data_IF_104999386250
#
_entry.id   IF_104999386250
#
_cell.length_a   1.000
_cell.length_b   1.000
_cell.length_c   1.000
_cell.angle_alpha   90.00
_cell.angle_beta   90.00
_cell.angle_gamma   90.00
#
_symmetry.space_group_name_H-M   'P 1'
#
loop_
_entity.id
_entity.type
_entity.pdbx_description
1 polymer ?
#
# COMPACT_ATOMS: atom_id res chain seq x y z
N UNK A 1 -31.64 9.27 2.77
CA UNK A 1 -31.00 9.57 1.62
C UNK A 1 -29.90 9.58 1.66
N UNK A 2 -29.12 11.15 2.50
CA UNK A 2 -27.89 11.67 2.31
C UNK A 2 -26.81 10.84 2.74
N UNK A 3 -27.43 9.54 3.75
CA UNK A 3 -26.35 9.04 4.30
C UNK A 3 -26.24 7.81 3.80
N UNK A 4 -27.05 6.98 2.69
CA UNK A 4 -26.51 6.49 1.77
C UNK A 4 -25.85 6.67 0.28
N UNK A 5 -25.84 7.73 0.12
CA UNK A 5 -25.51 8.12 -0.68
C UNK A 5 -23.86 7.96 -0.56
N UNK A 6 -23.65 9.10 1.04
CA UNK A 6 -21.82 9.54 1.82
C UNK A 6 -21.27 7.42 1.49
N UNK A 7 -22.21 6.93 2.05
CA UNK A 7 -22.10 5.22 1.92
C UNK A 7 -21.47 4.91 0.63
N UNK A 8 -22.37 5.06 -0.48
CA UNK A 8 -21.51 4.62 -2.00
C UNK A 8 -20.85 5.33 -2.45
N UNK A 9 -20.47 6.90 -1.94
CA UNK A 9 -19.33 7.81 -2.17
C UNK A 9 -18.01 7.27 -1.41
N UNK A 10 -18.01 6.52 -0.23
CA UNK A 10 -17.31 6.34 0.12
C UNK A 10 -16.42 4.62 -0.16
N UNK A 11 -17.63 4.09 -1.00
CA UNK A 11 -16.92 2.80 -1.49
C UNK A 11 -16.32 3.12 -2.92
N UNK A 12 -16.42 4.26 -3.59
CA UNK A 12 -15.76 4.96 -4.88
C UNK A 12 -14.95 5.18 -4.54
N UNK A 13 -14.30 5.98 -3.34
CA UNK A 13 -13.15 6.14 -3.09
C UNK A 13 -11.98 5.21 -3.22
N UNK A 14 -10.75 5.42 -4.16
CA UNK A 14 -10.05 4.65 -3.89
C UNK A 14 -8.88 4.49 -3.21
N UNK A 15 -7.94 3.86 -2.75
CA UNK A 15 -7.19 3.83 -2.03
C UNK A 15 -6.14 4.60 -2.47
N UNK A 16 -5.74 5.56 -1.75
CA UNK A 16 -4.44 6.83 -1.83
C UNK A 16 -2.90 5.44 -2.00
N UNK A 17 -2.02 5.92 -3.10
CA UNK A 17 -1.17 5.20 -3.62
C UNK A 17 -0.25 5.99 -3.49
N UNK A 18 0.91 5.36 -2.71
CA UNK A 18 2.39 5.85 -2.63
C UNK A 18 3.44 5.08 -3.48
N UNK A 19 4.31 6.44 -3.87
CA UNK A 19 5.31 5.72 -4.28
C UNK A 19 6.73 5.91 -3.65
N UNK A 20 7.88 5.45 -3.48
CA UNK A 20 9.01 5.22 -2.83
C UNK A 20 9.81 4.81 -3.45
N UNK A 21 10.36 5.94 -3.81
CA UNK A 21 11.93 5.50 -4.95
C UNK A 21 13.02 4.92 -3.95
N UNK A 22 13.41 4.00 -4.17
CA UNK A 22 14.84 3.43 -4.06
C UNK A 22 15.93 4.61 -3.99
N UNK A 23 16.99 4.21 -2.92
CA UNK A 23 18.09 5.04 -2.81
C UNK A 23 19.13 5.00 -3.90
N UNK A 24 20.23 5.43 -4.61
CA UNK A 24 20.73 5.07 -5.56
C UNK A 24 22.05 4.39 -4.67
N UNK A 25 21.93 4.01 -3.32
CA UNK A 25 22.98 3.12 -2.89
C UNK A 25 22.52 1.43 -3.18
N UNK A 26 20.63 1.68 -2.60
CA UNK A 26 20.54 0.52 -2.63
C UNK A 26 20.47 0.07 -4.01
N UNK A 27 20.01 0.57 -5.06
CA UNK A 27 20.41 0.19 -6.05
C UNK A 27 21.65 -0.27 -6.77
N UNK A 28 22.57 -0.01 -6.71
CA UNK A 28 24.25 -0.43 -6.50
C UNK A 28 24.10 -1.76 -5.64
N UNK A 29 23.62 -1.86 -4.40
CA UNK A 29 24.19 -3.18 -4.13
C UNK A 29 23.38 -4.46 -4.52
N UNK A 30 22.19 -4.24 -5.60
CA UNK A 30 21.31 -5.35 -5.81
C UNK A 30 21.79 -5.58 -7.67
N UNK A 31 22.14 -4.31 -7.95
CA UNK A 31 23.10 -4.32 -9.25
C UNK A 31 23.95 -5.79 -9.95
N UNK A 32 24.80 -5.87 -8.56
CA UNK A 32 26.29 -6.46 -8.91
C UNK A 32 25.88 -7.95 -9.01
N UNK A 33 24.89 -8.45 -8.31
CA UNK A 33 24.16 -10.14 -8.14
C UNK A 33 22.74 -10.12 -7.94
N UNK A 34 22.28 -10.46 -8.75
CA UNK A 34 20.91 -10.97 -8.72
C UNK A 34 20.79 -12.42 -7.74
N UNK A 35 19.93 -12.13 -6.52
CA UNK A 35 19.46 -13.13 -5.76
C UNK A 35 18.28 -13.48 -5.95
N UNK A 36 17.67 -14.76 -6.45
CA UNK A 36 16.11 -14.24 -6.44
C UNK A 36 15.79 -15.73 -5.25
N UNK A 37 14.34 -15.21 -5.09
CA UNK A 37 13.82 -16.18 -3.88
C UNK A 37 13.62 -14.94 -2.69
N UNK A 38 13.53 -15.94 -1.03
CA UNK A 38 13.20 -15.40 -0.15
C UNK A 38 14.16 -15.02 0.61
N UNK A 39 14.25 -13.45 0.92
CA UNK A 39 15.50 -12.80 1.08
C UNK A 39 15.06 -11.47 2.37
N UNK A 40 15.56 -11.44 3.35
CA UNK A 40 15.65 -10.77 4.71
C UNK A 40 14.80 -9.39 4.47
N UNK A 41 14.88 -8.54 2.76
CA UNK A 41 14.18 -7.67 2.38
C UNK A 41 12.66 -7.87 2.23
N UNK A 42 12.72 -9.26 1.52
CA UNK A 42 11.18 -9.24 0.94
C UNK A 42 10.63 -10.65 1.93
N UNK A 43 11.03 -10.69 2.79
CA UNK A 43 10.25 -12.11 3.99
C UNK A 43 9.02 -11.43 4.43
N UNK A 44 9.08 -9.82 4.82
CA UNK A 44 7.30 -9.12 4.99
C UNK A 44 6.31 -9.50 3.63
N UNK A 45 6.63 -9.75 2.98
CA UNK A 45 5.63 -9.81 1.30
C UNK A 45 4.78 -11.01 1.52
N UNK A 46 5.82 -11.97 2.01
CA UNK A 46 5.67 -13.22 2.16
C UNK A 46 4.47 -14.01 3.63
N UNK A 47 3.83 -15.19 2.63
CA UNK A 47 2.74 -15.27 3.89
C UNK A 47 3.16 -15.79 5.29
N UNK A 48 4.56 -16.57 5.93
CA UNK A 48 4.50 -17.21 6.83
C UNK A 48 5.48 -15.71 7.85
N UNK A 49 6.03 -14.96 6.94
CA UNK A 49 6.47 -13.52 7.93
C UNK A 49 5.25 -12.41 7.89
N UNK A 50 4.22 -12.96 7.13
CA UNK A 50 3.52 -11.60 7.85
C UNK A 50 2.21 -11.68 8.65
N UNK A 51 2.09 -10.57 9.32
CA UNK A 51 1.48 -10.69 10.53
C UNK A 51 0.23 -9.69 9.88
N UNK A 52 -0.68 -10.58 9.96
CA UNK A 52 -2.08 -9.77 9.60
C UNK A 52 -2.39 -8.66 11.49
N UNK A 53 -3.10 -7.46 10.44
CA UNK A 53 -3.87 -6.85 11.25
C UNK A 53 -4.99 -7.37 12.78
N UNK A 54 -4.91 -7.26 13.62
CA UNK A 54 -5.55 -7.19 14.54
C UNK A 54 -6.63 -6.33 15.15
N UNK A 55 -6.22 -5.05 14.72
CA UNK A 55 -6.80 -3.45 15.12
C UNK A 55 -7.44 -3.56 14.22
N UNK A 56 -8.45 -2.16 14.50
CA UNK A 56 -9.16 -1.72 13.09
C UNK A 56 -7.61 -0.54 12.91
N UNK A 57 -6.77 0.14 13.57
CA UNK A 57 -6.10 1.28 13.73
C UNK A 57 -4.62 0.93 13.07
N UNK A 58 -4.58 -0.72 13.20
CA UNK A 58 -3.10 -1.60 12.76
C UNK A 58 -3.85 -1.63 11.23
N UNK A 59 -4.98 -2.39 10.58
CA UNK A 59 -5.60 -2.65 9.76
C UNK A 59 -5.42 -1.17 8.93
N UNK A 60 -6.15 0.14 9.38
CA UNK A 60 -5.91 1.31 8.90
C UNK A 60 -4.48 1.63 8.06
N UNK A 61 -3.59 1.51 8.93
CA UNK A 61 -2.19 1.52 8.89
C UNK A 61 -1.68 0.79 7.76
N UNK A 62 -2.04 -0.75 7.37
CA UNK A 62 -1.40 -1.56 6.48
C UNK A 62 -1.42 -1.14 5.09
N UNK A 63 -0.30 -1.55 4.85
CA UNK A 63 0.23 -1.34 3.23
C UNK A 63 -0.02 -2.53 2.40
N UNK A 64 -1.18 -2.47 1.28
CA UNK A 64 -0.98 -3.31 0.36
C UNK A 64 0.14 -3.42 -0.64
N UNK A 65 0.64 -4.28 -1.23
CA UNK A 65 1.79 -4.24 -2.41
C UNK A 65 0.75 -5.29 -3.62
N UNK A 66 0.24 -4.44 -4.75
CA UNK A 66 -0.69 -5.28 -5.88
C UNK A 66 -0.08 -6.06 -6.68
N UNK A 67 1.16 -6.29 -6.36
CA UNK A 67 2.22 -7.21 -7.80
C UNK A 67 2.79 -8.25 -6.97
N UNK A 68 2.80 -9.31 -6.81
CA UNK A 68 3.16 -10.51 -6.18
C UNK A 68 4.31 -11.16 -6.49
N UNK A 69 5.41 -10.40 -7.69
CA UNK A 69 6.03 -10.82 -8.32
C UNK A 69 7.75 -9.63 -7.89
N UNK A 70 6.77 -8.89 -7.22
CA UNK A 70 8.17 -7.33 -7.13
C UNK A 70 8.71 -7.88 -5.93
N UNK A 71 9.66 -7.40 -5.90
CA UNK A 71 11.19 -8.58 -4.79
C UNK A 71 11.43 -9.53 -4.82
N UNK A 72 10.91 -10.51 -5.97
CA UNK A 72 11.40 -12.03 -5.60
C UNK A 72 12.85 -12.21 -6.68
N UNK A 73 12.65 -11.16 -7.79
CA UNK A 73 14.35 -11.66 -8.44
C UNK A 73 14.91 -9.96 -7.81
N UNK A 74 14.02 -8.81 -8.25
CA UNK A 74 14.40 -7.29 -7.42
C UNK A 74 13.05 -7.16 -7.56
N UNK A 75 13.34 -5.51 -6.68
CA UNK A 75 12.66 -4.29 -6.67
C UNK A 75 12.66 -3.68 -7.63
N UNK A 76 11.53 -2.79 -7.98
CA UNK A 76 11.81 -2.19 -8.84
C UNK A 76 12.21 -0.80 -8.33
N UNK A 77 12.60 0.42 -9.02
CA UNK A 77 13.18 1.49 -9.08
C UNK A 77 12.06 2.19 -8.16
N UNK A 78 10.75 2.44 -8.49
CA UNK A 78 9.95 3.42 -7.75
C UNK A 78 9.10 2.00 -7.29
N UNK A 79 8.91 2.01 -5.96
CA UNK A 79 7.61 0.72 -5.79
C UNK A 79 6.72 1.83 -5.10
N UNK A 80 5.34 0.60 -5.44
CA UNK A 80 3.98 1.29 -5.23
C UNK A 80 3.54 0.83 -4.19
N UNK A 81 2.82 1.01 -3.59
CA UNK A 81 2.20 0.51 -2.64
C UNK A 81 0.67 1.40 -2.54
N UNK A 82 -0.45 0.25 -2.02
CA UNK A 82 -1.83 0.81 -1.78
C UNK A 82 -1.99 1.07 -0.17
N UNK A 83 -2.46 2.42 0.17
CA UNK A 83 -2.44 2.53 1.84
C UNK A 83 -3.79 2.03 1.83
N UNK A 84 -3.95 1.31 3.40
CA UNK A 84 -5.47 0.98 3.22
C UNK A 84 -5.97 2.20 4.38
N UNK A 85 -5.43 3.33 4.60
CA UNK A 85 -5.80 4.40 5.17
C UNK A 85 -7.07 5.58 4.01
N UNK A 86 -8.20 4.95 4.22
CA UNK A 86 -8.82 6.22 3.37
C UNK A 86 -9.35 7.53 4.41
N UNK A 87 -9.03 8.76 3.96
CA UNK A 87 -9.85 10.05 4.08
C UNK A 87 -11.19 10.07 3.86
N UNK A 88 -11.90 8.98 5.08
CA UNK A 88 -13.36 9.43 4.91
C UNK A 88 -14.00 10.71 4.87
N UNK A 89 -14.99 10.84 3.98
CA UNK A 89 -15.56 11.99 3.92
C UNK A 89 -16.24 11.87 5.34
N UNK A 90 -15.93 12.89 5.87
CA UNK A 90 -16.92 13.10 7.11
C UNK A 90 -18.05 14.31 6.83
N UNK A 91 -19.44 14.66 7.69
CA UNK A 91 -19.84 15.80 7.17
C UNK A 91 -19.39 17.32 7.00
N UNK A 92 -18.16 17.60 7.54
CA UNK A 92 -16.88 18.43 7.98
C UNK A 92 -16.14 18.69 6.62
N UNK A 93 -15.88 17.59 6.17
CA UNK A 93 -14.78 17.51 4.99
C UNK A 93 -15.45 17.11 3.50
N UNK A 94 -16.68 16.88 3.38
CA UNK A 94 -16.95 16.60 1.88
C UNK A 94 -17.08 17.90 0.98
N UNK A 95 -16.43 17.82 -0.24
CA UNK A 95 -16.56 19.05 -0.82
C UNK A 95 -17.74 19.79 -1.08
N UNK A 96 -18.22 20.65 -1.18
CA UNK A 96 -19.37 21.71 -1.66
C UNK A 96 -20.38 20.62 -3.38
N UNK A 97 -19.30 20.41 -4.21
CA UNK A 97 -20.00 19.62 -5.08
C UNK A 97 -20.10 18.32 -5.19
N UNK A 98 -20.19 17.98 -3.92
CA UNK A 98 -20.62 15.98 -3.32
C UNK A 98 -21.55 16.68 -2.36
N UNK A 99 -21.64 17.66 -1.64
CA UNK A 99 -22.96 17.52 -0.80
C UNK A 99 -24.65 17.91 -1.66
#
# INVERSE_FOLDING_TARGET
LAEQCVSALCRIQKPPKIYLEKSNHDLLYHTNNIYPGDRDDNLWITYNNYQPPKTQFEWEQTCFLDKCFHGYYEWPKIIKYSMNKRERYTKETMPEHVA
#
